data_IF_306827685978
#
_entry.id   IF_306827685978
#
_cell.length_a   1.000
_cell.length_b   1.000
_cell.length_c   1.000
_cell.angle_alpha   90.00
_cell.angle_beta   90.00
_cell.angle_gamma   90.00
#
_symmetry.space_group_name_H-M   'P 1'
#
loop_
_entity.id
_entity.type
_entity.pdbx_description
1 polymer ?
#
# COMPACT_ATOMS: atom_id res chain seq x y z
N UNK A 1 17.70 5.13 -36.46
CA UNK A 1 17.21 5.77 -35.51
C UNK A 1 17.30 5.67 -34.36
N UNK A 2 17.99 6.05 -33.17
CA UNK A 2 17.97 5.69 -32.11
C UNK A 2 17.01 5.65 -31.53
N UNK A 3 16.65 4.47 -30.71
CA UNK A 3 14.67 4.43 -29.85
C UNK A 3 15.13 5.29 -28.32
N UNK A 4 14.04 6.21 -28.65
CA UNK A 4 13.93 6.88 -27.67
C UNK A 4 14.29 6.15 -26.01
N UNK A 5 15.01 6.78 -25.18
CA UNK A 5 15.17 6.62 -23.90
C UNK A 5 13.72 7.19 -23.23
N UNK A 6 13.02 6.30 -22.11
CA UNK A 6 12.39 6.39 -21.64
C UNK A 6 12.97 6.53 -19.92
N UNK A 7 12.21 7.45 -18.94
CA UNK A 7 12.38 7.59 -18.14
C UNK A 7 11.33 8.31 -16.97
N UNK A 8 11.26 6.98 -15.80
CA UNK A 8 10.02 7.68 -15.39
C UNK A 8 10.77 8.41 -13.90
N UNK A 9 10.09 9.62 -13.64
CA UNK A 9 10.15 10.00 -11.89
C UNK A 9 8.69 10.10 -11.55
N UNK A 10 8.51 9.45 -10.05
CA UNK A 10 7.83 9.20 -9.36
C UNK A 10 7.59 10.56 -8.57
N UNK A 11 6.36 10.72 -8.17
CA UNK A 11 6.24 11.89 -7.64
C UNK A 11 6.57 11.93 -5.71
N UNK A 12 7.25 12.37 -5.30
CA UNK A 12 7.32 12.50 -3.74
C UNK A 12 5.18 12.33 -3.43
N UNK A 13 4.98 12.32 -2.08
CA UNK A 13 3.51 11.89 -1.55
C UNK A 13 3.03 13.73 -1.31
N UNK A 14 3.91 13.95 -0.98
CA UNK A 14 3.73 15.62 -0.68
C UNK A 14 3.24 16.24 -1.89
N UNK A 15 3.57 16.24 -3.12
CA UNK A 15 3.03 16.96 -3.86
C UNK A 15 2.22 15.75 -5.00
N UNK A 16 1.89 14.94 -4.44
CA UNK A 16 0.15 14.08 -4.89
C UNK A 16 -0.80 15.03 -4.85
N UNK A 17 -0.85 15.87 -3.58
CA UNK A 17 -2.04 16.15 -2.93
C UNK A 17 -2.61 17.72 -3.88
N UNK A 18 -1.35 18.40 -4.62
CA UNK A 18 -1.93 19.19 -5.00
C UNK A 18 -1.83 19.50 -6.43
N UNK A 19 -3.03 19.15 -7.32
CA UNK A 19 -2.94 18.81 -9.01
C UNK A 19 -2.50 20.77 -9.29
N UNK A 20 -1.06 20.10 -10.83
CA UNK A 20 -0.60 21.49 -11.07
C UNK A 20 0.03 21.72 -10.80
N UNK A 21 0.67 21.89 -9.29
CA UNK A 21 2.23 22.03 -9.07
C UNK A 21 2.99 21.39 -9.90
N UNK A 22 2.89 20.51 -10.03
CA UNK A 22 3.90 19.50 -10.56
C UNK A 22 3.82 19.92 -12.01
N UNK A 23 3.28 19.92 -12.57
CA UNK A 23 3.53 21.00 -13.91
C UNK A 23 4.51 21.88 -14.26
N UNK A 24 3.89 22.84 -12.95
CA UNK A 24 4.61 24.33 -12.29
C UNK A 24 6.29 23.99 -12.37
N UNK A 25 6.35 22.99 -11.43
CA UNK A 25 7.96 22.75 -10.52
C UNK A 25 8.51 22.03 -11.82
N UNK A 26 8.08 21.45 -12.73
CA UNK A 26 8.94 20.62 -14.24
C UNK A 26 9.12 21.59 -15.10
N UNK A 27 8.20 22.23 -15.57
CA UNK A 27 8.32 23.69 -16.60
C UNK A 27 9.30 24.72 -15.86
N UNK A 28 9.25 25.30 -15.01
CA UNK A 28 10.14 25.87 -13.92
C UNK A 28 11.73 25.32 -13.93
N UNK A 29 11.70 24.13 -13.51
CA UNK A 29 12.92 23.10 -13.65
C UNK A 29 13.33 23.43 -15.04
N UNK A 30 12.85 23.00 -16.03
CA UNK A 30 13.62 23.13 -17.50
C UNK A 30 13.72 24.39 -17.88
N UNK A 31 12.69 25.15 -17.58
CA UNK A 31 13.05 26.88 -17.80
C UNK A 31 14.42 27.41 -17.39
N UNK A 32 14.53 27.04 -16.32
CA UNK A 32 15.55 27.47 -15.14
C UNK A 32 17.20 26.87 -15.66
N UNK A 33 17.14 25.56 -16.18
CA UNK A 33 18.22 24.66 -16.95
C UNK A 33 18.37 25.28 -18.33
N UNK A 34 17.52 26.12 -18.74
CA UNK A 34 18.20 27.03 -20.48
C UNK A 34 17.15 25.97 -21.19
N UNK A 35 15.80 25.58 -21.50
CA UNK A 35 15.21 24.50 -21.82
C UNK A 35 13.75 25.99 -22.49
N UNK A 36 13.64 26.27 -23.77
CA UNK A 36 12.54 26.62 -24.01
C UNK A 36 11.43 26.09 -23.73
N UNK A 37 10.19 25.67 -23.98
CA UNK A 37 8.63 25.27 -23.61
C UNK A 37 8.44 25.29 -25.28
N UNK A 38 7.71 24.15 -25.79
CA UNK A 38 7.43 24.36 -27.42
C UNK A 38 5.28 24.11 -26.85
N UNK A 39 4.71 24.80 -27.16
CA UNK A 39 3.36 24.71 -26.91
C UNK A 39 3.02 23.26 -27.56
N UNK A 40 2.46 22.20 -26.42
CA UNK A 40 1.93 21.54 -26.86
C UNK A 40 0.61 21.20 -26.28
N UNK A 41 -0.64 20.67 -26.59
CA UNK A 41 -1.70 20.76 -26.29
C UNK A 41 -1.42 19.70 -25.37
N UNK A 42 -2.34 19.80 -24.03
CA UNK A 42 -2.55 18.40 -23.03
C UNK A 42 -1.47 18.05 -22.15
N UNK A 43 -1.31 16.76 -21.73
CA UNK A 43 -0.55 16.21 -20.70
C UNK A 43 1.09 15.96 -21.57
N UNK A 44 0.90 16.52 -22.51
CA UNK A 44 2.46 16.36 -23.47
C UNK A 44 3.14 17.85 -23.22
N UNK A 45 4.32 17.82 -23.06
CA UNK A 45 5.50 19.11 -23.23
C UNK A 45 6.37 18.76 -24.08
N UNK A 46 7.15 19.42 -24.70
CA UNK A 46 8.42 19.20 -25.11
C UNK A 46 9.13 20.44 -24.82
N UNK A 47 10.80 20.16 -24.06
CA UNK A 47 11.54 20.92 -24.19
C UNK A 47 12.54 20.72 -25.20
N UNK A 48 13.18 22.31 -25.53
CA UNK A 48 14.20 22.03 -26.46
C UNK A 48 15.22 22.94 -25.18
N UNK A 49 16.53 22.67 -25.65
CA UNK A 49 17.59 23.39 -24.60
C UNK A 49 18.00 24.01 -26.36
N UNK A 50 18.30 25.43 -25.66
CA UNK A 50 19.19 26.36 -26.18
C UNK A 50 20.40 26.33 -26.45
N UNK A 51 21.23 25.73 -25.80
CA UNK A 51 22.78 25.75 -25.76
C UNK A 51 23.16 24.08 -26.14
N UNK A 52 22.26 23.42 -26.28
CA UNK A 52 22.85 21.26 -26.18
C UNK A 52 21.62 21.44 -27.10
N UNK A 53 22.04 20.34 -28.10
CA UNK A 53 20.82 19.74 -29.24
C UNK A 53 20.35 18.93 -28.49
N UNK A 54 19.28 18.75 -27.49
CA UNK A 54 18.69 18.00 -26.52
C UNK A 54 17.21 18.57 -26.66
N UNK A 55 16.46 17.22 -26.71
CA UNK A 55 15.09 18.09 -26.86
C UNK A 55 14.24 16.80 -25.87
N UNK A 56 13.61 17.07 -24.59
CA UNK A 56 13.10 16.19 -23.74
C UNK A 56 11.12 16.54 -24.20
N UNK A 57 11.22 15.15 -24.07
CA UNK A 57 9.44 14.88 -24.24
C UNK A 57 8.78 14.90 -22.68
N UNK A 58 8.31 15.71 -22.00
CA UNK A 58 7.59 15.11 -21.02
C UNK A 58 6.26 14.68 -20.85
N UNK A 59 5.62 13.81 -20.56
CA UNK A 59 4.07 13.43 -20.08
C UNK A 59 3.74 13.31 -19.03
N UNK A 60 2.89 14.02 -18.61
CA UNK A 60 2.33 14.42 -17.30
C UNK A 60 1.44 13.04 -16.84
N UNK A 61 1.49 12.53 -15.43
CA UNK A 61 0.44 11.82 -15.15
C UNK A 61 0.31 12.31 -13.56
N UNK A 62 -0.85 11.87 -13.11
CA UNK A 62 -1.12 12.11 -11.96
C UNK A 62 -0.54 11.60 -10.58
N UNK A 63 0.55 10.53 -11.12
CA UNK A 63 1.63 10.22 -9.60
C UNK A 63 2.58 10.32 -10.43
N UNK A 64 3.04 10.52 -11.94
CA UNK A 64 4.57 10.32 -12.42
C UNK A 64 4.92 11.54 -13.39
N UNK A 65 5.73 11.55 -13.78
CA UNK A 65 6.43 12.81 -15.34
C UNK A 65 7.17 11.26 -15.99
N UNK A 66 6.99 10.89 -17.40
CA UNK A 66 7.99 10.44 -18.16
C UNK A 66 8.82 11.10 -18.44
N UNK A 67 9.66 11.00 -19.04
CA UNK A 67 11.01 11.97 -19.58
C UNK A 67 11.50 10.95 -21.28
N UNK A 68 11.12 11.16 -22.17
CA UNK A 68 11.67 10.75 -23.50
C UNK A 68 12.38 11.56 -23.97
N UNK A 69 13.77 10.75 -24.44
CA UNK A 69 14.77 11.87 -25.25
C UNK A 69 15.53 10.55 -25.96
N UNK A 70 16.03 11.08 -26.70
CA UNK A 70 17.40 10.26 -28.17
C UNK A 70 18.69 10.34 -27.04
N UNK A 71 18.64 11.39 -25.75
CA UNK A 71 20.28 11.85 -25.88
C UNK A 71 21.05 10.85 -24.83
N UNK A 72 21.96 10.77 -24.64
CA UNK A 72 22.66 9.98 -23.62
C UNK A 72 22.95 10.70 -22.46
N UNK A 73 22.62 11.63 -21.95
CA UNK A 73 22.38 12.32 -20.68
C UNK A 73 21.01 12.31 -19.60
N UNK A 74 20.21 11.52 -20.37
CA UNK A 74 18.82 11.24 -19.47
C UNK A 74 18.43 11.07 -18.38
N UNK A 75 19.90 9.95 -18.40
CA UNK A 75 20.03 9.66 -16.57
C UNK A 75 20.32 10.91 -15.54
N UNK A 76 21.64 11.65 -16.09
CA UNK A 76 21.45 12.90 -15.30
C UNK A 76 20.41 13.45 -15.61
N UNK A 77 19.72 13.93 -16.16
CA UNK A 77 18.72 15.32 -16.16
C UNK A 77 17.42 13.98 -15.32
N UNK A 78 16.93 13.27 -15.37
CA UNK A 78 16.02 12.45 -14.42
C UNK A 78 16.57 12.87 -13.23
N UNK A 79 17.67 12.60 -12.93
CA UNK A 79 18.12 12.69 -11.17
C UNK A 79 18.06 13.98 -10.91
N UNK A 80 18.38 15.03 -11.43
CA UNK A 80 18.06 16.44 -11.28
C UNK A 80 16.81 17.00 -11.77
N UNK A 81 15.93 16.44 -12.03
CA UNK A 81 14.47 16.43 -12.07
C UNK A 81 14.20 16.14 -10.40
N UNK A 82 14.01 14.88 -10.63
CA UNK A 82 13.77 14.04 -9.47
C UNK A 82 14.17 14.61 -7.74
N UNK A 83 15.86 15.18 -7.90
CA UNK A 83 16.36 15.82 -6.85
C UNK A 83 15.56 17.33 -6.79
N UNK A 84 15.63 17.57 -7.58
CA UNK A 84 14.64 19.44 -7.73
C UNK A 84 13.02 19.19 -7.11
N UNK A 85 12.03 17.93 -8.03
CA UNK A 85 10.58 17.71 -6.89
C UNK A 85 11.24 17.31 -5.61
N UNK A 86 12.11 16.77 -5.52
CA UNK A 86 12.15 16.12 -3.92
C UNK A 86 12.03 17.58 -3.03
N UNK A 87 13.14 18.40 -3.29
CA UNK A 87 13.28 19.44 -2.70
C UNK A 87 12.45 20.84 -2.37
N UNK A 88 11.37 20.98 -3.39
CA UNK A 88 10.26 21.82 -3.68
C UNK A 88 9.04 20.93 -3.52
N UNK A 89 9.14 19.52 -3.11
CA UNK A 89 7.71 18.98 -2.32
C UNK A 89 7.88 18.60 -0.79
N UNK A 90 7.88 19.45 0.13
CA UNK A 90 8.20 19.45 1.28
C UNK A 90 6.56 19.56 2.27
N UNK A 91 6.49 18.35 2.39
CA UNK A 91 5.49 18.10 3.31
C UNK A 91 5.36 19.18 4.22
N UNK A 92 4.03 19.75 4.65
CA UNK A 92 3.96 20.68 5.63
C UNK A 92 3.71 20.79 7.08
N UNK A 93 4.19 20.69 8.39
CA UNK A 93 3.71 19.95 9.51
C UNK A 93 2.21 20.15 9.96
N UNK A 94 1.73 18.78 9.92
CA UNK A 94 0.16 18.85 9.88
C UNK A 94 0.07 17.54 11.73
N UNK A 95 -0.84 17.67 12.31
CA UNK A 95 -1.57 17.08 13.83
C UNK A 95 -2.76 16.85 12.99
N UNK A 96 -3.06 15.45 13.01
CA UNK A 96 -4.03 14.54 12.88
C UNK A 96 -4.96 13.91 14.44
N UNK A 97 -6.13 14.15 14.09
CA UNK A 97 -7.27 13.61 15.48
C UNK A 97 -7.75 12.40 14.80
N UNK A 98 -8.24 11.31 14.85
CA UNK A 98 -8.99 9.96 14.89
C UNK A 98 -9.94 10.00 15.65
N UNK A 99 -11.46 9.99 15.35
CA UNK A 99 -12.19 9.77 16.21
C UNK A 99 -13.06 9.27 15.86
N UNK A 100 -13.56 7.57 16.35
CA UNK A 100 -14.13 6.66 15.94
C UNK A 100 -15.18 6.93 16.31
N UNK A 101 -16.59 7.04 15.83
CA UNK A 101 -17.83 7.09 16.49
C UNK A 101 -18.85 5.73 16.44
N UNK A 102 -19.63 5.51 17.20
CA UNK A 102 -20.73 4.54 16.83
C UNK A 102 -22.04 4.87 16.50
N UNK A 103 -22.87 3.99 15.75
CA UNK A 103 -24.14 4.31 15.38
C UNK A 103 -25.37 5.15 15.45
N UNK A 104 -24.80 5.89 17.12
CA UNK A 104 -25.69 6.86 17.58
C UNK A 104 -24.09 8.82 17.61
N UNK A 105 -23.49 8.11 16.79
CA UNK A 105 -22.78 9.45 16.49
C UNK A 105 -21.45 9.57 17.93
N UNK A 106 -21.87 8.69 19.16
CA UNK A 106 -21.16 8.73 20.22
C UNK A 106 -20.19 8.14 19.74
N UNK A 107 -18.71 8.86 20.39
CA UNK A 107 -17.18 8.72 20.40
C UNK A 107 -16.94 7.46 20.90
N UNK A 108 -16.79 6.54 20.53
CA UNK A 108 -15.96 5.16 21.06
C UNK A 108 -14.66 5.05 21.92
N UNK A 109 -15.15 5.10 22.99
CA UNK A 109 -13.50 5.35 24.06
C UNK A 109 -12.65 4.27 24.06
N UNK A 110 -11.59 4.53 23.04
CA UNK A 110 -10.63 4.14 22.92
C UNK A 110 -9.27 5.21 22.81
N UNK A 111 -8.43 5.09 24.09
CA UNK A 111 -7.27 5.85 24.32
C UNK A 111 -6.33 5.04 23.20
N UNK A 112 -6.03 5.62 22.05
CA UNK A 112 -5.18 5.60 21.45
C UNK A 112 -3.99 5.94 21.70
N UNK A 113 -2.92 5.54 22.62
CA UNK A 113 -2.13 5.76 23.55
C UNK A 113 -1.40 7.27 22.74
N UNK A 114 -0.62 8.09 23.46
CA UNK A 114 0.56 8.98 23.04
C UNK A 114 1.61 7.95 22.27
N UNK A 115 1.45 8.65 20.70
CA UNK A 115 2.01 7.87 19.67
C UNK A 115 3.84 7.14 20.07
N UNK A 116 4.48 8.07 20.85
CA UNK A 116 5.61 7.62 21.94
C UNK A 116 5.98 6.38 22.06
N UNK A 117 5.14 5.48 22.91
CA UNK A 117 4.96 4.47 24.15
C UNK A 117 4.51 2.68 23.32
N UNK A 118 4.06 2.65 22.01
CA UNK A 118 3.26 1.71 21.48
C UNK A 118 4.13 1.10 20.98
N UNK A 119 4.90 -0.36 22.12
CA UNK A 119 5.67 -1.20 21.30
C UNK A 119 5.41 -1.63 19.79
N UNK A 120 5.87 -1.51 19.02
CA UNK A 120 6.11 -2.48 17.90
C UNK A 120 4.99 -3.88 18.02
N UNK A 121 3.66 -4.09 18.06
CA UNK A 121 3.14 -5.24 17.62
C UNK A 121 4.23 -6.04 17.22
N UNK A 122 4.62 -7.52 17.27
CA UNK A 122 5.43 -8.05 16.62
C UNK A 122 4.61 -7.98 15.20
N UNK A 123 5.94 -7.49 14.27
CA UNK A 123 5.39 -7.26 12.83
C UNK A 123 4.45 -8.14 11.92
N UNK A 124 3.34 -7.54 11.72
CA UNK A 124 2.18 -9.22 10.94
C UNK A 124 3.17 -10.23 10.38
N UNK A 125 4.68 -9.75 9.48
CA UNK A 125 5.34 -10.69 9.23
C UNK A 125 6.00 -11.48 10.32
N UNK A 126 6.44 -11.19 11.92
CA UNK A 126 6.82 -11.71 12.70
C UNK A 126 5.98 -12.93 12.96
N UNK A 127 4.65 -12.52 13.18
CA UNK A 127 3.33 -13.40 13.13
C UNK A 127 3.48 -14.60 12.18
N UNK A 128 3.66 -13.95 10.50
CA UNK A 128 3.59 -15.14 9.53
C UNK A 128 4.92 -15.48 9.15
N UNK A 129 5.65 -15.31 10.05
CA UNK A 129 7.36 -15.82 9.96
C UNK A 129 7.48 -17.08 10.92
N UNK A 130 6.98 -16.21 11.90
CA UNK A 130 6.50 -17.93 13.45
C UNK A 130 6.16 -19.10 13.05
N UNK A 131 4.73 -18.53 12.35
CA UNK A 131 3.95 -19.62 11.41
C UNK A 131 4.56 -21.17 11.07
N UNK A 132 5.29 -20.95 9.64
CA UNK A 132 6.19 -21.98 9.28
C UNK A 132 7.11 -22.19 9.80
N UNK A 133 7.76 -21.27 10.91
CA UNK A 133 9.01 -21.95 11.61
C UNK A 133 8.19 -23.19 12.63
N UNK A 134 7.63 -21.91 13.48
CA UNK A 134 6.55 -23.84 14.12
C UNK A 134 6.59 -24.73 13.23
N UNK A 135 5.97 -24.75 12.36
CA UNK A 135 5.32 -25.94 11.60
C UNK A 135 6.89 -26.65 10.99
N UNK A 136 7.68 -26.19 11.23
CA UNK A 136 8.91 -26.66 10.67
C UNK A 136 9.87 -27.16 12.25
N UNK A 137 9.82 -26.52 12.90
CA UNK A 137 10.36 -26.88 14.29
C UNK A 137 9.27 -28.09 14.88
N UNK A 138 7.92 -28.41 14.25
CA UNK A 138 7.01 -29.39 14.70
C UNK A 138 7.27 -30.78 14.33
N UNK A 139 8.00 -30.40 12.69
CA UNK A 139 8.55 -32.04 12.30
C UNK A 139 9.55 -32.19 12.36
N UNK A 140 11.04 -31.24 12.98
CA UNK A 140 11.87 -31.62 13.72
C UNK A 140 12.49 -32.15 14.71
N UNK A 141 11.37 -31.66 15.74
CA UNK A 141 11.95 -31.77 17.29
C UNK A 141 11.41 -32.59 17.60
N UNK A 142 9.95 -33.38 16.78
CA UNK A 142 9.78 -34.58 17.33
C UNK A 142 9.65 -35.91 16.19
N UNK A 143 9.76 -36.85 16.90
CA UNK A 143 9.71 -38.09 16.08
C UNK A 143 8.93 -38.53 16.44
N UNK A 144 7.94 -37.38 16.09
CA UNK A 144 6.72 -38.01 15.74
C UNK A 144 6.23 -38.66 14.51
N UNK A 145 5.20 -39.31 14.60
CA UNK A 145 4.59 -40.25 13.13
C UNK A 145 4.23 -38.79 12.62
N UNK A 146 4.69 -38.90 11.00
CA UNK A 146 4.40 -37.75 10.32
C UNK A 146 2.60 -37.78 9.69
N UNK A 147 1.90 -38.33 10.51
CA UNK A 147 0.55 -38.47 10.43
C UNK A 147 -0.11 -37.62 11.58
N UNK A 148 0.62 -37.52 12.35
CA UNK A 148 0.69 -36.71 13.58
C UNK A 148 0.72 -34.93 13.32
N UNK A 149 1.82 -35.14 12.54
CA UNK A 149 2.49 -33.57 12.53
C UNK A 149 1.02 -33.44 11.07
N UNK A 150 0.53 -34.05 10.13
CA UNK A 150 0.07 -33.62 8.89
C UNK A 150 -1.48 -33.45 9.75
N UNK A 151 -1.69 -34.16 10.60
CA UNK A 151 -3.34 -33.79 11.43
C UNK A 151 -3.53 -32.32 12.53
N UNK A 152 -2.40 -32.07 13.11
CA UNK A 152 -1.89 -31.30 13.76
C UNK A 152 -1.90 -29.81 13.29
N UNK A 153 -1.05 -29.50 11.80
CA UNK A 153 -0.88 -28.80 11.10
C UNK A 153 -1.82 -27.87 10.97
N UNK A 154 -3.04 -28.26 10.26
CA UNK A 154 -4.60 -28.05 10.47
C UNK A 154 -5.05 -27.11 11.51
N UNK A 155 -4.99 -28.18 12.70
CA UNK A 155 -5.49 -27.35 13.66
C UNK A 155 -4.85 -26.15 14.33
N UNK A 156 -3.60 -26.53 14.07
CA UNK A 156 -2.71 -25.04 14.57
C UNK A 156 -2.63 -23.71 13.91
N UNK A 157 -3.03 -24.58 12.63
CA UNK A 157 -3.62 -22.88 11.51
C UNK A 157 -4.95 -22.46 12.10
N UNK A 158 -6.01 -23.17 12.38
CA UNK A 158 -7.27 -22.71 13.14
C UNK A 158 -7.34 -21.84 14.45
N UNK A 159 -6.11 -22.65 15.28
CA UNK A 159 -5.97 -21.91 16.55
C UNK A 159 -5.48 -20.95 16.15
N UNK A 160 -4.01 -20.69 15.22
CA UNK A 160 -3.68 -18.93 14.78
C UNK A 160 -4.76 -18.33 14.84
N UNK A 161 -5.35 -18.80 13.94
CA UNK A 161 -6.38 -17.84 12.95
C UNK A 161 -7.24 -17.42 13.93
N UNK A 162 -7.70 -18.31 15.12
CA UNK A 162 -8.46 -17.78 16.26
C UNK A 162 -7.76 -16.47 17.15
N UNK A 163 -6.75 -17.01 17.40
CA UNK A 163 -5.82 -16.32 18.34
C UNK A 163 -5.48 -14.93 17.89
N UNK A 164 -4.91 -14.67 16.73
CA UNK A 164 -5.63 -13.06 15.56
C UNK A 164 -6.94 -12.75 15.47
N UNK A 165 -8.16 -12.90 16.04
CA UNK A 165 -9.62 -12.88 15.97
C UNK A 165 -9.40 -12.25 17.29
N UNK A 166 -9.16 -13.15 18.39
CA UNK A 166 -9.41 -12.76 20.01
C UNK A 166 -8.56 -11.55 19.90
N UNK A 167 -6.76 -11.30 19.23
CA UNK A 167 -6.13 -10.41 19.61
C UNK A 167 -6.57 -8.83 18.58
N UNK A 168 -7.05 -9.16 18.02
CA UNK A 168 -8.15 -8.19 16.92
C UNK A 168 -9.51 -7.62 17.92
N UNK A 169 -10.22 -8.67 18.79
CA UNK A 169 -11.05 -8.01 19.75
C UNK A 169 -10.31 -7.05 20.66
N UNK A 170 -9.14 -7.57 21.22
CA UNK A 170 -8.81 -6.99 22.32
C UNK A 170 -7.75 -5.44 21.99
N UNK A 171 -7.69 -5.56 20.97
CA UNK A 171 -6.17 -4.51 20.28
C UNK A 171 -7.07 -3.38 19.16
N UNK A 172 -7.96 -4.10 18.82
CA UNK A 172 -8.66 -3.06 17.31
C UNK A 172 -10.05 -2.41 18.00
N UNK A 173 -10.82 -1.33 17.23
CA UNK A 173 -12.30 -0.69 17.38
C UNK A 173 -12.78 -1.22 16.09
N UNK A 174 -13.56 -1.55 16.17
CA UNK A 174 -14.63 -2.02 15.07
C UNK A 174 -15.49 -1.19 14.69
N UNK A 175 -15.84 -0.34 13.65
CA UNK A 175 -15.98 0.73 13.06
C UNK A 175 -16.88 0.51 11.68
N UNK A 176 -17.14 -0.57 11.35
CA UNK A 176 -17.74 -1.05 10.30
C UNK A 176 -19.74 -0.66 10.35
N UNK A 177 -19.80 -0.22 11.68
CA UNK A 177 -21.54 0.31 11.94
C UNK A 177 -21.14 1.53 12.08
N UNK A 178 -20.43 2.40 12.51
CA UNK A 178 -20.36 3.75 12.79
C UNK A 178 -19.46 4.80 11.32
N UNK A 179 -19.11 5.82 11.85
CA UNK A 179 -18.05 6.18 11.25
C UNK A 179 -16.74 6.93 11.75
N UNK A 180 -15.76 7.26 10.90
CA UNK A 180 -14.59 7.17 11.69
C UNK A 180 -14.69 9.58 11.31
N UNK A 181 -14.50 9.70 12.22
CA UNK A 181 -13.60 11.89 12.14
C UNK A 181 -12.61 11.60 12.47
N UNK A 182 -12.09 11.84 10.81
CA UNK A 182 -10.50 12.30 10.90
C UNK A 182 -10.29 13.96 10.68
N UNK A 183 -9.74 14.90 11.74
CA UNK A 183 -9.68 16.35 12.08
C UNK A 183 -8.26 16.42 11.19
N UNK A 184 -7.61 17.31 10.40
CA UNK A 184 -6.05 17.42 9.87
C UNK A 184 -6.32 18.64 9.64
N UNK A 185 -5.00 19.23 10.33
CA UNK A 185 -4.69 20.49 10.65
C UNK A 185 -3.68 20.54 10.01
N UNK A 186 -3.05 21.81 9.67
CA UNK A 186 -1.95 22.42 8.78
C UNK A 186 -1.31 23.39 10.33
N UNK A 187 0.19 23.02 10.51
CA UNK A 187 0.63 24.04 11.55
C UNK A 187 1.46 24.99 11.05
N UNK A 188 1.42 26.19 11.60
CA UNK A 188 2.50 27.55 11.39
C UNK A 188 3.85 27.04 12.11
N UNK A 189 3.69 26.56 12.91
CA UNK A 189 4.53 26.98 14.22
C UNK A 189 5.01 25.46 14.93
N UNK A 190 6.63 25.37 14.87
CA UNK A 190 7.30 24.53 15.37
C UNK A 190 7.27 24.72 17.39
N UNK A 191 6.19 24.76 17.84
CA UNK A 191 6.58 24.93 19.32
C UNK A 191 5.54 24.35 20.12
N UNK A 192 4.79 23.24 19.31
CA UNK A 192 3.39 22.25 19.69
C UNK A 192 4.42 21.15 21.13
N UNK A 193 3.58 21.05 22.06
CA UNK A 193 3.78 20.13 22.93
C UNK A 193 3.19 18.72 22.48
N UNK A 194 3.25 17.60 22.84
CA UNK A 194 3.09 16.42 22.97
C UNK A 194 1.43 16.52 23.79
N UNK A 195 1.83 17.21 24.90
CA UNK A 195 0.63 17.73 26.47
C UNK A 195 -0.33 18.58 25.27
N UNK A 196 -0.26 19.34 24.73
CA UNK A 196 -1.30 20.26 24.03
C UNK A 196 -1.99 19.43 23.29
N UNK A 197 -1.49 19.23 22.25
CA UNK A 197 -2.02 18.07 20.99
C UNK A 197 -2.96 17.14 21.65
N UNK A 198 -2.47 16.12 23.06
CA UNK A 198 -3.58 15.73 23.62
C UNK A 198 -4.60 16.11 24.37
N UNK A 199 -4.23 17.64 25.16
CA UNK A 199 -5.69 18.01 25.84
C UNK A 199 -6.68 18.55 24.55
N UNK A 200 -6.32 19.11 23.77
CA UNK A 200 -7.05 19.19 22.36
C UNK A 200 -7.80 17.96 22.25
N UNK A 201 -7.23 16.96 21.61
CA UNK A 201 -8.15 16.07 21.57
C UNK A 201 -8.71 15.75 22.75
N UNK A 202 -8.61 15.35 23.91
CA UNK A 202 -9.47 15.09 24.82
C UNK A 202 -11.02 16.80 24.45
N UNK A 203 -10.66 17.29 24.36
CA UNK A 203 -11.25 19.10 23.88
C UNK A 203 -12.47 18.56 22.94
N UNK A 204 -11.56 18.16 21.71
CA UNK A 204 -12.55 17.70 20.79
C UNK A 204 -12.98 16.38 20.89
N UNK A 205 -12.91 15.32 21.43
CA UNK A 205 -13.80 14.42 21.86
C UNK A 205 -15.19 14.79 22.54
N UNK A 206 -14.63 15.98 23.87
CA UNK A 206 -15.57 16.52 24.69
C UNK A 206 -17.00 16.86 23.63
N UNK A 207 -16.54 17.77 22.87
CA UNK A 207 -17.32 18.62 21.88
C UNK A 207 -18.45 17.71 21.33
N UNK A 208 -17.88 16.56 20.69
CA UNK A 208 -18.99 15.46 19.82
C UNK A 208 -19.49 14.57 21.10
N UNK A 209 -18.75 14.32 22.41
CA UNK A 209 -20.06 13.77 23.55
C UNK A 209 -20.98 14.62 23.68
N UNK A 210 -20.88 16.34 23.96
CA UNK A 210 -22.20 17.11 24.27
C UNK A 210 -22.87 16.96 23.38
N UNK A 211 -22.56 16.57 21.75
CA UNK A 211 -23.11 16.70 20.58
C UNK A 211 -23.33 18.21 20.07
N UNK A 212 -22.19 18.98 20.27
CA UNK A 212 -22.29 20.05 19.44
C UNK A 212 -21.28 20.20 18.21
N UNK A 213 -21.32 18.67 17.44
CA UNK A 213 -20.59 18.94 16.60
C UNK A 213 -19.17 19.49 16.29
N UNK A 214 -18.56 19.07 14.91
CA UNK A 214 -17.44 19.76 14.72
C UNK A 214 -17.55 20.60 13.59
N UNK A 215 -17.13 22.30 13.30
CA UNK A 215 -16.90 22.66 12.46
C UNK A 215 -15.82 22.88 12.45
N UNK A 216 -14.46 23.48 11.06
CA UNK A 216 -13.79 23.51 11.02
C UNK A 216 -12.88 25.19 12.03
N UNK A 217 -14.28 25.78 12.03
CA UNK A 217 -14.24 27.09 13.37
C UNK A 217 -13.88 26.65 14.56
N UNK A 218 -15.02 25.81 15.07
CA UNK A 218 -14.35 25.15 16.48
C UNK A 218 -13.18 24.17 17.13
N UNK A 219 -12.90 23.78 15.70
CA UNK A 219 -12.27 22.78 15.63
C UNK A 219 -10.45 23.76 15.54
N UNK A 220 -10.37 24.78 14.39
CA UNK A 220 -9.57 25.86 14.91
C UNK A 220 -9.01 26.53 16.00
N UNK A 221 -10.42 26.93 16.68
CA UNK A 221 -10.42 27.43 18.09
C UNK A 221 -10.26 26.58 18.99
N UNK A 222 -10.24 25.24 19.37
CA UNK A 222 -9.97 24.11 20.29
C UNK A 222 -8.66 24.44 19.95
N UNK A 223 -7.70 23.85 18.63
CA UNK A 223 -6.47 24.07 18.92
C UNK A 223 -5.79 25.44 18.95
N UNK A 224 -6.23 26.19 18.49
CA UNK A 224 -5.96 28.07 18.99
C UNK A 224 -5.76 27.90 20.73
N UNK A 225 -6.92 27.44 21.04
CA UNK A 225 -6.83 27.92 22.57
C UNK A 225 -5.92 26.93 23.45
N UNK A 226 -5.36 25.51 22.89
CA UNK A 226 -3.82 24.92 23.31
C UNK A 226 -2.74 25.15 22.50
N UNK A 227 -3.11 26.63 22.20
CA UNK A 227 -1.24 27.19 21.32
C UNK A 227 -1.21 26.28 19.62
N UNK A 228 -1.87 25.44 19.36
CA UNK A 228 -1.77 24.86 18.08
C UNK A 228 -2.13 26.07 16.84
N UNK A 229 -1.02 26.69 16.39
CA UNK A 229 -1.88 27.92 15.78
C UNK A 229 -2.02 26.92 13.91
N UNK A 230 -3.03 26.66 13.98
CA UNK A 230 -3.35 26.21 12.36
C UNK A 230 -3.52 27.22 11.25
N UNK A 231 -2.95 26.84 10.09
CA UNK A 231 -3.03 27.44 8.63
C UNK A 231 -4.18 27.07 7.96
N UNK A 232 -4.88 25.75 7.91
CA UNK A 232 -5.82 25.24 7.30
C UNK A 232 -6.02 24.17 8.39
N UNK A 233 -7.65 23.68 8.28
CA UNK A 233 -8.41 22.36 9.09
C UNK A 233 -8.80 22.12 7.79
N UNK A 234 -8.98 20.25 7.67
CA UNK A 234 -9.46 19.65 7.04
C UNK A 234 -10.43 18.98 7.76
N UNK A 235 -11.53 18.19 7.91
CA UNK A 235 -12.51 17.51 8.13
C UNK A 235 -13.28 16.52 7.42
N UNK A 236 -12.92 15.35 7.38
CA UNK A 236 -13.02 14.36 6.63
C UNK A 236 -13.83 13.18 7.88
N UNK A 237 -14.70 13.02 7.31
CA UNK A 237 -15.47 11.53 7.93
C UNK A 237 -15.85 10.13 7.14
N UNK A 238 -15.38 9.49 7.20
CA UNK A 238 -15.44 7.82 7.01
C UNK A 238 -16.93 7.56 7.42
N UNK A 239 -17.55 7.24 6.43
CA UNK A 239 -18.83 5.95 6.67
C UNK A 239 -18.65 4.80 5.76
N UNK A 240 -17.88 4.25 6.44
CA UNK A 240 -17.30 2.75 5.61
C UNK A 240 -18.89 2.23 4.99
N UNK A 241 -19.72 2.47 5.92
CA UNK A 241 -21.12 1.75 5.02
C UNK A 241 -21.55 1.64 3.82
N UNK A 242 -21.41 3.58 3.56
CA UNK A 242 -21.29 4.04 2.10
C UNK A 242 -20.64 3.77 1.29
N UNK A 243 -19.36 3.27 2.01
CA UNK A 243 -18.29 3.19 1.03
C UNK A 243 -18.42 1.82 0.32
N UNK A 244 -18.84 0.82 0.99
CA UNK A 244 -18.91 -0.44 1.17
C UNK A 244 -20.18 -0.75 0.31
N UNK A 245 -21.45 -0.15 0.33
CA UNK A 245 -22.63 0.05 -0.75
C UNK A 245 -22.21 0.01 -2.08
N UNK A 246 -21.58 1.44 -2.48
CA UNK A 246 -20.89 2.16 -3.27
C UNK A 246 -20.23 0.61 -4.60
N UNK A 247 -19.64 -0.51 -3.40
CA UNK A 247 -18.60 -1.48 -3.68
C UNK A 247 -19.38 -2.49 -4.08
N UNK A 248 -21.03 -2.78 -4.13
CA UNK A 248 -21.87 -3.55 -4.38
C UNK A 248 -21.32 -5.33 -3.29
N UNK A 249 -20.96 -5.05 -2.35
CA UNK A 249 -20.22 -6.68 -2.26
C UNK A 249 -21.78 -7.42 -1.49
N UNK A 250 -22.10 -8.33 -1.80
CA UNK A 250 -22.83 -9.05 -1.16
C UNK A 250 -23.38 -9.72 0.16
N UNK A 251 -21.79 -9.28 0.89
CA UNK A 251 -21.75 -9.17 2.83
C UNK A 251 -20.76 -8.35 2.74
N UNK A 252 -20.76 -7.24 3.64
CA UNK A 252 -19.09 -6.00 3.76
C UNK A 252 -18.89 -6.45 4.86
N UNK A 253 -17.40 -7.27 4.67
CA UNK A 253 -16.38 -7.15 5.45
C UNK A 253 -16.70 -6.54 7.12
N UNK A 254 -16.46 -6.94 8.24
CA UNK A 254 -16.09 -6.11 9.24
C UNK A 254 -15.01 -5.50 8.98
N UNK A 255 -15.01 -4.00 9.79
CA UNK A 255 -14.27 -2.77 9.52
C UNK A 255 -13.69 -2.57 11.30
N UNK A 256 -12.03 -3.02 11.56
CA UNK A 256 -11.49 -2.78 12.23
C UNK A 256 -10.53 -1.45 12.26
N UNK A 257 -10.24 -0.47 13.64
CA UNK A 257 -8.66 0.42 13.09
C UNK A 257 -7.80 -0.30 13.91
N UNK A 258 -6.53 -0.72 13.92
CA UNK A 258 -5.39 -1.00 14.69
C UNK A 258 -4.70 0.05 15.38
N UNK A 259 -4.45 0.39 16.15
CA UNK A 259 -3.57 1.08 16.57
C UNK A 259 -1.83 0.85 16.20
N UNK A 260 -1.47 1.17 14.87
CA UNK A 260 -0.52 1.50 14.36
C UNK A 260 0.19 2.53 13.40
N UNK A 261 0.86 2.79 13.24
CA UNK A 261 1.63 3.90 12.70
C UNK A 261 1.74 4.31 11.28
N UNK A 262 2.32 2.54 10.57
CA UNK A 262 2.37 2.12 9.56
C UNK A 262 1.00 2.41 8.55
N UNK A 263 0.97 2.47 7.32
CA UNK A 263 0.28 2.68 6.26
C UNK A 263 -0.13 1.21 5.67
N UNK A 264 -1.02 0.79 6.44
CA UNK A 264 -1.08 -0.59 6.35
C UNK A 264 -2.66 -1.15 6.32
N UNK A 265 -3.12 -1.96 5.28
CA UNK A 265 -5.02 -2.22 5.62
C UNK A 265 -4.21 -4.01 5.10
N UNK A 266 -5.29 -4.77 5.74
CA UNK A 266 -5.07 -6.52 5.66
C UNK A 266 -6.75 -6.89 5.52
N UNK A 267 -6.75 -8.05 4.68
CA UNK A 267 -7.62 -8.66 4.92
C UNK A 267 -7.97 -9.79 5.13
N UNK A 268 -8.75 -10.60 5.98
CA UNK A 268 -9.01 -11.57 6.59
C UNK A 268 -10.38 -12.19 6.56
N UNK A 269 -10.10 -13.72 5.94
CA UNK A 269 -10.84 -14.68 5.03
C UNK A 269 -11.98 -15.12 5.60
N UNK A 270 -11.98 -15.32 7.41
CA UNK A 270 -12.92 -16.14 8.19
C UNK A 270 -12.85 -15.72 9.19
N UNK A 271 -13.97 -15.10 9.84
CA UNK A 271 -14.99 -14.15 9.32
C UNK A 271 -14.34 -13.06 8.94
N UNK A 272 -14.89 -12.45 7.59
CA UNK A 272 -14.73 -11.58 6.42
C UNK A 272 -14.19 -10.89 7.16
N UNK A 273 -13.41 -9.77 7.53
CA UNK A 273 -12.73 -8.60 7.88
C UNK A 273 -11.70 -7.38 7.39
N UNK A 274 -11.98 -6.45 7.65
CA UNK A 274 -10.58 -5.51 6.91
C UNK A 274 -9.76 -4.91 8.35
N UNK A 275 -8.80 -5.21 8.14
CA UNK A 275 -8.03 -4.50 9.22
C UNK A 275 -7.52 -3.21 8.94
N UNK A 276 -7.62 -1.74 9.18
CA UNK A 276 -6.80 -0.76 9.21
C UNK A 276 -6.16 0.14 9.73
N UNK A 277 -5.15 1.08 9.64
CA UNK A 277 -4.37 1.84 10.13
C UNK A 277 -5.22 3.19 10.45
N UNK A 278 -4.83 4.02 11.82
CA UNK A 278 -5.49 5.44 11.41
C UNK A 278 -4.41 6.00 10.63
N UNK A 279 -3.21 6.16 10.36
CA UNK A 279 -2.52 6.50 9.40
C UNK A 279 -2.93 6.60 7.74
N UNK A 280 -3.67 5.99 7.44
CA UNK A 280 -4.25 4.98 6.43
C UNK A 280 -5.25 6.29 5.82
N UNK A 281 -6.13 6.37 6.79
CA UNK A 281 -6.99 7.39 6.99
C UNK A 281 -6.61 8.96 6.69
N UNK A 282 -5.51 9.26 7.42
CA UNK A 282 -5.23 10.87 7.60
C UNK A 282 -4.53 11.04 6.13
N UNK A 283 -3.82 9.99 5.08
CA UNK A 283 -2.90 9.88 4.09
C UNK A 283 -3.47 10.37 2.97
N UNK A 284 -4.64 9.45 2.70
CA UNK A 284 -5.64 8.95 1.66
C UNK A 284 -6.78 9.75 1.84
N UNK A 285 -7.37 10.21 0.81
CA UNK A 285 -8.84 10.79 0.42
C UNK A 285 -9.65 9.62 0.15
N UNK A 286 -10.90 10.12 -0.18
CA UNK A 286 -12.20 8.64 0.40
C UNK A 286 -11.80 8.03 -0.67
N UNK A 287 -11.81 8.42 -2.41
CA UNK A 287 -11.35 7.55 -3.67
C UNK A 287 -10.49 6.83 -3.38
N UNK A 288 -9.12 7.41 -2.73
CA UNK A 288 -7.89 6.38 -2.84
C UNK A 288 -7.90 5.62 -2.07
N UNK A 289 -8.66 5.66 -0.13
CA UNK A 289 -9.04 4.63 0.41
C UNK A 289 -10.38 3.61 0.37
N UNK A 290 -11.29 4.24 -0.51
CA UNK A 290 -12.14 3.61 -1.26
C UNK A 290 -11.58 2.11 -1.92
N UNK A 291 -10.27 2.77 -3.02
CA UNK A 291 -9.44 1.64 -4.26
C UNK A 291 -8.55 0.78 -3.18
N UNK A 292 -8.17 1.33 -1.86
CA UNK A 292 -7.42 0.21 -0.79
C UNK A 292 -8.72 -0.92 -0.68
N UNK A 293 -9.32 -0.25 0.01
CA UNK A 293 -10.70 -1.35 -0.12
C UNK A 293 -11.09 -2.37 -0.88
N UNK A 294 -11.40 -1.89 -1.83
CA UNK A 294 -11.81 -2.34 -3.13
C UNK A 294 -10.00 -3.57 -3.32
N UNK A 295 -9.44 -3.25 -2.87
CA UNK A 295 -8.45 -4.50 -2.99
C UNK A 295 -8.23 -5.15 -1.73
N UNK A 296 -8.63 -5.02 -0.68
CA UNK A 296 -9.15 -6.19 0.33
C UNK A 296 -9.93 -6.71 0.17
N UNK A 297 -11.25 -5.82 -0.17
CA UNK A 297 -12.23 -6.93 -0.36
C UNK A 297 -12.03 -7.89 -1.45
N UNK A 298 -11.07 -7.88 -2.33
CA UNK A 298 -10.74 -8.86 -3.46
C UNK A 298 -10.35 -9.81 -3.14
N UNK A 299 -9.26 -10.22 -2.11
CA UNK A 299 -8.49 -11.16 -1.47
C UNK A 299 -10.19 -11.65 -0.80
N UNK A 300 -10.49 -11.20 0.02
CA UNK A 300 -11.86 -11.56 0.65
C UNK A 300 -12.57 -12.97 -0.20
N UNK A 301 -13.03 -11.84 -1.39
CA UNK A 301 -14.08 -12.47 -2.30
C UNK A 301 -13.53 -13.55 -2.89
N UNK A 302 -12.17 -13.88 -3.01
CA UNK A 302 -11.93 -14.65 -4.13
C UNK A 302 -11.16 -15.39 -2.45
N UNK A 303 -11.24 -15.87 -1.61
CA UNK A 303 -10.75 -16.41 -0.64
C UNK A 303 -9.46 -16.56 -0.50
N UNK A 304 -8.44 -15.71 -0.77
CA UNK A 304 -6.97 -16.17 -0.86
C UNK A 304 -6.17 -16.25 0.06
N UNK A 305 -6.13 -16.36 1.40
CA UNK A 305 -6.21 -16.82 2.53
C UNK A 305 -6.37 -17.73 2.70
N UNK A 306 -7.81 -18.10 2.34
CA UNK A 306 -7.78 -19.73 1.84
C UNK A 306 -7.23 -20.29 1.14
N UNK A 307 -7.02 -20.03 -0.47
CA UNK A 307 -5.85 -20.33 -1.21
C UNK A 307 -4.75 -20.74 -0.90
N UNK A 308 -4.18 -20.09 -0.21
CA UNK A 308 -2.54 -19.62 0.29
C UNK A 308 -2.53 -20.66 1.34
N UNK A 309 -3.48 -20.97 2.19
CA UNK A 309 -3.26 -22.03 3.43
C UNK A 309 -3.43 -23.33 3.53
N UNK A 310 -4.02 -23.41 1.79
CA UNK A 310 -4.20 -24.72 1.33
C UNK A 310 -2.99 -25.26 0.40
N UNK A 311 -2.36 -24.46 -0.29
CA UNK A 311 -1.04 -24.63 -1.19
C UNK A 311 -0.31 -24.65 0.10
N UNK A 312 -0.11 -23.60 0.73
CA UNK A 312 0.68 -24.43 1.83
C UNK A 312 0.98 -25.24 3.01
N UNK A 313 -0.57 -26.20 2.98
CA UNK A 313 -0.53 -27.24 4.05
C UNK A 313 -0.36 -28.45 2.81
N UNK A 314 -1.47 -28.34 1.91
CA UNK A 314 -0.41 -29.57 0.67
C UNK A 314 0.69 -29.66 0.14
N UNK A 315 1.80 -28.51 0.38
CA UNK A 315 2.86 -28.18 0.08
C UNK A 315 3.29 -29.05 0.97
N UNK A 316 3.52 -28.69 2.33
CA UNK A 316 4.19 -29.44 3.52
C UNK A 316 3.96 -30.75 3.64
N UNK A 317 2.17 -31.29 3.17
CA UNK A 317 2.09 -32.68 3.36
C UNK A 317 3.14 -33.69 1.90
N UNK A 318 2.64 -33.40 1.13
CA UNK A 318 3.45 -33.95 -0.04
C UNK A 318 4.93 -33.82 0.02
N UNK A 319 5.49 -32.75 0.82
CA UNK A 319 7.37 -33.17 1.00
C UNK A 319 7.44 -34.13 2.46
N UNK A 320 6.73 -34.11 3.22
CA UNK A 320 6.31 -34.89 4.02
C UNK A 320 6.20 -36.16 3.48
N UNK A 321 5.39 -36.85 2.56
CA UNK A 321 5.34 -37.88 1.74
C UNK A 321 6.79 -38.42 1.17
N UNK A 322 7.10 -37.46 0.53
CA UNK A 322 8.60 -37.87 -0.27
C UNK A 322 9.63 -38.14 0.86
N UNK A 323 9.82 -37.53 1.72
CA UNK A 323 10.36 -37.92 3.07
C UNK A 323 10.05 -39.45 3.72
N UNK A 324 8.88 -39.89 3.78
CA UNK A 324 8.61 -40.95 4.53
C UNK A 324 8.87 -42.23 3.51
N UNK A 325 8.92 -41.86 2.40
CA UNK A 325 9.25 -43.06 1.17
C UNK A 325 10.01 -43.15 0.91
N UNK A 326 11.60 -42.72 1.22
CA UNK A 326 13.03 -42.72 1.71
C UNK A 326 13.36 -42.05 0.25
N UNK A 327 12.81 -41.49 -0.17
CA UNK A 327 13.22 -40.89 -1.33
C UNK A 327 14.48 -40.19 -1.38
N UNK A 328 15.22 -39.80 -2.27
CA UNK A 328 16.66 -39.40 -2.34
C UNK A 328 16.88 -37.99 -2.02
N UNK A 329 17.61 -37.37 -0.70
CA UNK A 329 17.90 -35.88 -0.48
C UNK A 329 17.88 -35.20 -1.29
N UNK A 330 17.89 -35.27 -2.56
CA UNK A 330 18.21 -34.33 -3.93
C UNK A 330 16.69 -34.29 -4.17
N UNK A 331 15.76 -35.00 -4.09
CA UNK A 331 14.71 -35.14 -5.00
C UNK A 331 13.41 -34.22 -3.89
N UNK A 332 13.84 -34.47 -2.59
CA UNK A 332 13.75 -33.78 -1.38
C UNK A 332 13.75 -31.98 -1.73
N UNK A 333 15.07 -31.83 -1.42
CA UNK A 333 15.46 -30.63 -1.71
C UNK A 333 15.07 -29.82 -3.25
N UNK A 334 14.79 -30.12 -4.23
CA UNK A 334 14.38 -30.35 -5.76
C UNK A 334 12.82 -30.06 -5.59
N UNK A 335 11.83 -30.64 -4.41
CA UNK A 335 10.50 -30.32 -4.20
C UNK A 335 10.47 -29.49 -3.53
N UNK A 336 11.33 -28.92 -2.35
CA UNK A 336 11.39 -27.89 -1.83
C UNK A 336 11.37 -26.51 -2.35
N UNK A 337 12.61 -26.45 -3.44
CA UNK A 337 12.96 -24.97 -3.70
C UNK A 337 11.63 -25.11 -4.98
N UNK A 338 11.13 -26.16 -5.82
CA UNK A 338 9.86 -26.12 -6.98
C UNK A 338 8.47 -25.23 -6.07
N UNK A 339 8.35 -26.04 -4.78
CA UNK A 339 7.24 -25.61 -3.87
C UNK A 339 7.49 -24.11 -3.62
N UNK A 340 8.39 -23.90 -3.04
CA UNK A 340 8.71 -22.73 -2.59
C UNK A 340 8.78 -21.40 -3.75
N UNK A 341 9.15 -21.78 -4.92
CA UNK A 341 8.89 -20.76 -6.24
C UNK A 341 7.39 -20.81 -6.59
N UNK A 342 7.12 -22.16 -6.24
CA UNK A 342 5.42 -21.72 -6.94
C UNK A 342 4.75 -21.37 -6.13
N UNK A 343 5.11 -21.21 -4.59
CA UNK A 343 3.85 -20.64 -3.63
C UNK A 343 4.17 -18.99 -4.12
N UNK A 344 5.75 -18.29 -3.94
CA UNK A 344 5.78 -17.35 -4.53
C UNK A 344 5.21 -16.54 -5.25
N UNK A 345 5.30 -17.57 -6.50
CA UNK A 345 4.17 -16.94 -7.77
C UNK A 345 2.89 -16.90 -7.58
N UNK A 346 2.63 -17.92 -6.20
CA UNK A 346 1.06 -17.94 -6.32
C UNK A 346 0.43 -16.57 -5.53
N UNK A 347 1.23 -16.29 -4.46
CA UNK A 347 1.01 -15.34 -3.39
C UNK A 347 1.21 -13.98 -4.20
N UNK A 348 2.59 -13.87 -5.32
CA UNK A 348 2.40 -12.43 -5.71
C UNK A 348 1.55 -12.38 -7.07
N UNK A 349 0.95 -13.47 -7.71
CA UNK A 349 -0.24 -13.27 -8.46
C UNK A 349 -2.40 -13.00 -7.98
N UNK A 350 -1.38 -13.55 -6.10
CA UNK A 350 -3.18 -13.02 -5.91
C UNK A 350 -3.08 -11.59 -5.53
N UNK A 351 -2.20 -10.84 -5.27
CA UNK A 351 -1.58 -9.53 -5.32
C UNK A 351 -1.95 -8.90 -6.67
N UNK A 352 -1.39 -9.47 -7.99
CA UNK A 352 -1.71 -8.39 -8.86
C UNK A 352 -2.97 -8.47 -9.23
N UNK A 353 -4.13 -9.92 -8.84
CA UNK A 353 -5.43 -9.79 -9.17
C UNK A 353 -6.06 -8.53 -8.50
N UNK A 354 -5.47 -8.72 -7.21
CA UNK A 354 -6.75 -7.48 -5.97
C UNK A 354 -5.93 -5.89 -6.72
N UNK A 355 -5.03 -5.93 -7.22
CA UNK A 355 -4.54 -4.77 -7.68
C UNK A 355 -5.32 -4.23 -9.20
N UNK A 356 -5.42 -5.55 -10.29
CA UNK A 356 -5.99 -5.27 -11.15
C UNK A 356 -7.56 -5.00 -11.13
N UNK A 357 -8.55 -5.40 -9.91
CA UNK A 357 -9.59 -5.22 -9.36
C UNK A 357 -10.13 -3.87 -8.85
N UNK A 358 -9.11 -3.61 -7.74
CA UNK A 358 -8.69 -2.30 -7.50
C UNK A 358 -8.44 -0.89 -8.52
N UNK A 359 -7.85 -1.26 -9.41
CA UNK A 359 -7.48 -0.65 -10.49
C UNK A 359 -8.46 -0.04 -11.77
N UNK A 360 -9.28 -1.50 -11.54
CA UNK A 360 -10.35 -1.49 -12.28
C UNK A 360 -11.68 -0.22 -12.08
N UNK A 361 -11.54 -0.65 -10.81
CA UNK A 361 -12.85 0.03 -9.78
C UNK A 361 -12.25 1.71 -10.27
N UNK A 362 -11.65 1.63 -9.90
CA UNK A 362 -11.02 3.66 -9.25
C UNK A 362 -8.95 3.64 -9.96
N UNK A 363 -9.10 4.09 -11.51
CA UNK A 363 -7.94 3.84 -12.56
C UNK A 363 -6.73 4.96 -11.84
N UNK A 364 -7.27 5.84 -11.50
CA UNK A 364 -6.22 6.71 -11.26
C UNK A 364 -5.71 6.89 -9.97
N UNK A 365 -6.61 7.05 -8.84
CA UNK A 365 -6.53 6.97 -7.65
C UNK A 365 -5.53 5.43 -6.30
N UNK A 366 -6.10 4.21 -7.69
CA UNK A 366 -4.98 3.43 -6.98
C UNK A 366 -3.68 3.14 -7.53
N UNK A 367 -3.43 3.92 -8.70
CA UNK A 367 -1.95 4.16 -8.66
C UNK A 367 -1.77 5.36 -7.95
N UNK A 368 -2.18 6.32 -7.77
CA UNK A 368 -1.74 7.36 -6.64
C UNK A 368 -1.74 6.63 -5.15
N UNK A 369 -2.23 5.43 -4.87
CA UNK A 369 -1.98 5.14 -3.56
C UNK A 369 -0.90 4.17 -3.69
N UNK A 370 -0.79 3.61 -4.72
CA UNK A 370 0.49 2.22 -4.63
C UNK A 370 1.69 3.47 -4.56
N UNK A 371 1.75 4.77 -5.45
CA UNK A 371 2.33 5.06 -5.58
C UNK A 371 3.18 6.08 -4.17
N UNK A 372 1.95 5.95 -3.22
CA UNK A 372 1.74 6.80 -2.23
C UNK A 372 2.77 6.40 -0.86
N UNK A 373 2.21 4.98 -0.76
CA UNK A 373 2.60 4.14 -0.23
C UNK A 373 3.43 3.45 -0.07
N UNK A 374 3.95 2.82 -1.51
CA UNK A 374 5.06 1.83 -1.63
C UNK A 374 6.54 3.10 -2.05
N UNK A 375 6.26 4.53 -2.09
CA UNK A 375 7.21 5.58 -2.48
C UNK A 375 8.55 5.29 -2.66
N UNK A 376 9.06 4.70 -0.78
CA UNK A 376 10.27 4.52 -0.76
C UNK A 376 10.71 3.44 -1.28
N UNK A 377 9.88 2.01 -1.57
CA UNK A 377 10.76 0.96 -2.39
C UNK A 377 10.57 1.41 -4.48
N UNK A 378 10.13 2.51 -4.55
CA UNK A 378 9.43 2.75 -6.01
C UNK A 378 10.80 3.88 -6.53
N UNK A 379 11.42 4.75 -5.45
CA UNK A 379 12.14 5.50 -5.50
C UNK A 379 13.98 5.21 -6.07
N UNK A 380 14.47 3.88 -4.91
CA UNK A 380 15.53 2.88 -4.93
C UNK A 380 15.43 1.87 -6.11
N UNK A 381 16.50 2.45 -6.87
CA UNK A 381 16.92 1.55 -8.01
C UNK A 381 17.02 -0.16 -7.75
N UNK A 382 15.92 -0.88 -8.23
CA UNK A 382 15.86 -2.04 -8.54
C UNK A 382 17.50 -2.40 -9.28
N UNK A 383 17.67 -2.98 -9.03
CA UNK A 383 18.78 -4.37 -10.14
C UNK A 383 18.18 -5.16 -10.64
N UNK A 384 18.44 -5.73 -12.18
CA UNK A 384 18.14 -7.23 -12.42
C UNK A 384 18.63 -8.34 -11.31
N UNK A 385 19.30 -8.38 -10.34
CA UNK A 385 19.55 -9.10 -9.19
C UNK A 385 18.70 -8.87 -8.15
N UNK A 386 18.09 -7.52 -8.13
CA UNK A 386 16.93 -6.95 -6.82
C UNK A 386 15.55 -7.58 -7.14
N UNK A 387 15.41 -7.51 -8.59
CA UNK A 387 14.04 -8.19 -9.22
C UNK A 387 14.16 -9.65 -8.92
N UNK A 388 14.84 -10.31 -9.56
CA UNK A 388 15.44 -11.86 -9.59
C UNK A 388 15.26 -12.32 -7.84
N UNK A 389 15.78 -11.34 -7.12
CA UNK A 389 15.73 -12.04 -5.17
C UNK A 389 14.37 -11.76 -5.21
N UNK A 390 13.85 -9.73 -5.19
CA UNK A 390 12.26 -10.49 -4.90
C UNK A 390 11.26 -11.84 -5.70
N UNK A 391 11.20 -11.79 -7.45
CA UNK A 391 10.90 -13.02 -7.55
C UNK A 391 10.84 -14.05 -6.79
N UNK A 392 11.57 -14.58 -6.13
CA UNK A 392 12.76 -15.82 -5.19
C UNK A 392 11.87 -15.53 -4.28
N UNK A 393 12.03 -14.51 -3.26
CA UNK A 393 11.13 -14.12 -2.14
C UNK A 393 10.12 -14.33 -1.61
N UNK A 394 9.58 -15.27 -1.05
CA UNK A 394 7.92 -15.53 -0.98
C UNK A 394 7.46 -14.74 -0.11
N UNK A 395 8.45 -14.25 0.55
CA UNK A 395 7.61 -12.94 1.77
C UNK A 395 7.23 -11.90 1.24
N UNK A 396 7.87 -11.25 0.23
CA UNK A 396 7.71 -10.38 -0.28
C UNK A 396 6.29 -9.59 -1.40
N UNK A 397 5.84 -8.55 -1.29
CA UNK A 397 4.97 -8.09 -2.24
C UNK A 397 5.93 -8.13 -3.82
N UNK A 398 5.08 -7.94 -5.05
CA UNK A 398 5.77 -7.68 -6.16
C UNK A 398 6.51 -6.66 -6.17
N UNK A 399 7.35 -6.45 -6.85
CA UNK A 399 8.05 -5.14 -7.08
C UNK A 399 6.65 -3.99 -7.27
N UNK A 400 6.75 -2.91 -6.62
CA UNK A 400 5.32 -1.88 -7.27
C UNK A 400 5.84 -1.23 -8.72
N UNK A 401 6.71 -1.00 -9.02
CA UNK A 401 7.58 -0.61 -10.13
C UNK A 401 6.70 -1.86 -11.52
N UNK A 402 6.71 -3.58 -11.47
CA UNK A 402 5.93 -4.42 -11.71
C UNK A 402 4.28 -4.47 -11.49
N UNK A 403 3.55 -3.90 -10.44
CA UNK A 403 2.62 -3.93 -10.24
C UNK A 403 2.28 -2.46 -11.35
N UNK A 404 2.77 -1.69 -10.90
CA UNK A 404 2.41 -0.19 -11.68
C UNK A 404 2.21 -0.30 -13.17
N UNK A 405 3.00 -0.66 -13.47
CA UNK A 405 3.78 -1.77 -15.07
C UNK A 405 2.16 -2.19 -15.65
N UNK A 406 1.68 -3.22 -14.95
CA UNK A 406 0.85 -4.04 -15.33
C UNK A 406 -0.95 -3.56 -15.26
N UNK A 407 -0.54 -2.79 -14.08
CA UNK A 407 -2.15 -1.38 -14.11
C UNK A 407 -1.62 -1.34 -15.39
N UNK A 408 -0.66 -0.61 -15.86
CA UNK A 408 -1.09 0.78 -17.09
C UNK A 408 -1.13 -0.32 -18.41
N UNK A 409 -0.58 -1.05 -18.77
CA UNK A 409 -0.08 -2.12 -20.11
C UNK A 409 -1.78 -2.87 -20.13
N UNK A 410 -2.31 -3.48 -18.69
CA UNK A 410 -3.37 -4.03 -18.69
C UNK A 410 -3.30 -5.12 -18.71
N UNK A 411 -3.50 -6.48 -17.85
CA UNK A 411 -3.94 -8.15 -18.29
C UNK A 411 -4.90 -8.41 -18.55
N UNK A 412 -4.96 -8.98 -19.88
CA UNK A 412 -5.99 -9.33 -20.43
C UNK A 412 -6.42 -11.12 -19.71
N UNK A 413 -7.38 -10.98 -18.34
CA UNK A 413 -7.36 -12.36 -17.66
C UNK A 413 -7.75 -12.12 -16.35
N UNK A 414 -8.40 -12.57 -15.84
CA UNK A 414 -9.25 -12.94 -14.57
C UNK A 414 -8.50 -13.95 -13.54
N UNK A 415 -7.96 -15.19 -14.16
CA UNK A 415 -7.70 -16.24 -13.18
C UNK A 415 -5.63 -16.08 -13.05
N UNK A 416 -5.37 -16.82 -11.91
CA UNK A 416 -4.26 -16.36 -11.29
C UNK A 416 -2.98 -17.09 -12.43
N UNK A 417 -3.45 -18.15 -13.24
CA UNK A 417 -2.84 -18.25 -14.13
C UNK A 417 -2.28 -17.70 -15.54
N UNK A 418 -3.79 -16.89 -15.65
CA UNK A 418 -3.32 -15.71 -16.55
C UNK A 418 -2.43 -14.34 -16.02
N UNK A 419 -2.59 -14.22 -14.79
CA UNK A 419 -2.42 -13.49 -14.18
C UNK A 419 -0.60 -13.93 -14.12
N UNK A 420 0.08 -14.82 -13.49
CA UNK A 420 1.02 -15.46 -13.11
C UNK A 420 1.98 -15.26 -14.94
N UNK A 421 1.41 -15.57 -16.07
CA UNK A 421 1.70 -15.26 -17.62
C UNK A 421 2.20 -14.05 -17.22
N UNK A 422 0.97 -12.68 -17.38
CA UNK A 422 1.42 -11.40 -17.61
C UNK A 422 2.81 -11.05 -16.40
N UNK A 423 2.91 -11.25 -15.24
CA UNK A 423 3.43 -11.12 -14.43
C UNK A 423 5.17 -12.24 -14.83
N UNK A 424 4.69 -13.05 -15.25
CA UNK A 424 6.49 -13.67 -15.95
C UNK A 424 6.63 -12.50 -17.18
N UNK A 425 5.90 -12.30 -18.25
CA UNK A 425 6.34 -11.47 -19.53
C UNK A 425 6.53 -9.95 -18.98
N UNK A 426 6.50 -9.70 -17.81
CA UNK A 426 6.69 -8.12 -17.08
C UNK A 426 8.33 -8.30 -16.36
N UNK A 427 8.42 -9.35 -15.64
CA UNK A 427 9.80 -9.83 -14.80
C UNK A 427 10.68 -10.04 -16.44
N UNK A 428 10.18 -10.84 -17.82
CA UNK A 428 11.44 -11.51 -18.88
C UNK A 428 11.62 -10.31 -19.01
N UNK A 429 10.50 -9.25 -19.89
CA UNK A 429 10.73 -8.29 -20.71
C UNK A 429 11.32 -6.98 -20.25
N UNK A 430 12.18 -7.35 -19.29
CA UNK A 430 13.62 -6.29 -18.79
C UNK A 430 13.08 -4.82 -18.64
N UNK A 431 12.11 -4.35 -18.19
CA UNK A 431 11.72 -2.54 -18.44
C UNK A 431 12.22 -1.62 -19.63
N UNK A 432 11.98 -2.60 -20.87
CA UNK A 432 12.61 -2.46 -22.30
C UNK A 432 11.12 -2.66 -22.71
N UNK A 433 10.41 -2.07 -23.20
CA UNK A 433 9.22 -1.62 -23.81
C UNK A 433 9.53 -1.91 -25.38
N UNK A 434 9.15 -2.98 -26.08
CA UNK A 434 9.24 -3.29 -27.56
C UNK A 434 7.96 -2.92 -27.67
N UNK A 435 7.33 -2.20 -28.53
CA UNK A 435 5.81 -1.41 -28.24
C UNK A 435 4.98 -1.60 -29.60
N UNK A 436 4.24 -3.23 -29.50
CA UNK A 436 3.68 -3.46 -30.57
C UNK A 436 2.51 -2.07 -30.35
N UNK A 437 1.85 -1.30 -31.35
CA UNK A 437 1.10 -0.44 -31.30
C UNK A 437 0.06 -1.35 -31.64
N UNK A 438 -0.85 -0.99 -31.12
CA UNK A 438 -2.64 -1.57 -31.55
C UNK A 438 -3.21 -0.01 -31.51
#
# INVERSE_FOLDING_TARGET
>A
MTADKKREVFLPPACLETPGLLRSLVEGFFEKNGFSKEPISGSVVVFRSSTKDVVVTCKFYSYKVELLSSHKEMEKISRKVYGYLFSNCVAEPEVAFIVPLDRSGNPVSIYFESWENVHPAPSIDTVAAVFPLLSFFSVYLIGVRLLEALLLSPLLSILALLLVRLWLRIRAVRVDEGSVVVVKAKIRQVGTTSENVYFAKLDLISSLRRKEGLSKERVANVLHYWGILTRDVELKTYDFRSIFEKLKLRKPPSIFLLDDKRRTALSLGLPPAIALTPALLVDLSEEELASVLVHEAAHIRHRDALRALLLITSGLALGALIYLFSYSIELLALYAVASYILTSMLLKSLEIRADLEAAEAFPEAYRKVLVKLEYPRLVKPTSMLGIVASILNVFSYPPPTVRLKIIEEGCSGKGAVAVAKCLLRCYLCGGGVEGKSR
#
